data_IF_100727909188
#
_entry.id   IF_100727909188
#
_cell.length_a   1.000
_cell.length_b   1.000
_cell.length_c   1.000
_cell.angle_alpha   90.00
_cell.angle_beta   90.00
_cell.angle_gamma   90.00
#
_symmetry.space_group_name_H-M   'P 1'
#
loop_
_entity.id
_entity.type
_entity.pdbx_description
1 polymer ?
#
# COMPACT_ATOMS: atom_id res chain seq x y z
N UNK A 1 -2.74 7.47 -0.43
CA UNK A 1 -2.48 6.51 -1.13
C UNK A 1 -2.29 6.69 -2.77
N UNK A 2 -1.66 5.87 -3.68
CA UNK A 2 -0.83 5.59 -4.94
C UNK A 2 -1.16 4.27 -5.17
N UNK A 3 -2.62 3.83 -5.73
CA UNK A 3 -2.92 2.44 -6.26
C UNK A 3 -2.92 2.10 -7.68
N UNK A 4 -2.10 1.19 -7.91
CA UNK A 4 -1.63 1.25 -9.87
C UNK A 4 -2.11 -0.32 -9.92
N UNK A 5 -2.35 -0.63 -11.24
CA UNK A 5 -1.89 -2.28 -11.87
C UNK A 5 -1.46 -2.05 -13.22
N UNK A 6 -0.72 -3.08 -13.52
CA UNK A 6 -0.51 -3.08 -14.93
C UNK A 6 -0.62 -4.94 -15.15
N UNK A 7 -1.38 -5.13 -15.97
CA UNK A 7 -1.67 -6.35 -16.86
C UNK A 7 -2.81 -7.03 -15.25
N UNK A 8 -1.77 -8.17 -14.70
CA UNK A 8 -2.44 -8.42 -13.71
C UNK A 8 -1.89 -8.27 -12.02
N UNK A 9 -0.92 -7.08 -12.30
CA UNK A 9 0.09 -7.24 -10.87
C UNK A 9 -0.30 -6.07 -10.97
N UNK A 10 -0.70 -5.70 -9.17
CA UNK A 10 -1.09 -4.41 -8.68
C UNK A 10 0.12 -3.72 -7.38
N UNK A 11 0.21 -2.74 -7.82
CA UNK A 11 1.56 -1.79 -6.88
C UNK A 11 0.69 -0.92 -5.70
N UNK A 12 1.22 -0.72 -4.71
CA UNK A 12 0.53 0.42 -3.98
C UNK A 12 1.79 0.74 -2.99
N UNK A 13 1.32 2.02 -2.91
CA UNK A 13 2.38 3.13 -1.87
C UNK A 13 1.52 4.39 -1.16
N UNK A 14 2.24 4.69 0.04
CA UNK A 14 1.68 5.58 0.48
C UNK A 14 2.43 6.44 0.57
N UNK A 15 1.59 8.16 0.35
CA UNK A 15 2.02 9.57 -0.35
C UNK A 15 1.83 10.15 1.01
N UNK A 16 2.13 11.25 1.55
CA UNK A 16 1.86 12.04 3.08
C UNK A 16 0.97 13.21 2.01
N UNK A 17 0.90 13.51 0.92
CA UNK A 17 -0.13 14.51 -0.08
C UNK A 17 -0.32 14.17 -0.96
N UNK A 18 -0.72 14.75 -1.55
CA UNK A 18 -1.49 14.64 -3.37
C UNK A 18 -0.06 15.10 -4.29
N UNK A 19 0.21 13.79 -4.77
CA UNK A 19 1.89 14.35 -5.95
C UNK A 19 1.59 15.35 -6.56
N UNK A 20 2.90 16.12 -7.10
CA UNK A 20 2.37 17.76 -7.55
C UNK A 20 3.68 17.52 -8.30
N UNK A 21 4.46 16.36 -8.26
CA UNK A 21 6.03 16.87 -9.19
C UNK A 21 5.78 15.21 -9.67
N UNK A 22 7.08 14.56 -10.11
CA UNK A 22 7.26 13.39 -10.69
C UNK A 22 8.41 12.44 -9.58
N UNK A 23 9.21 14.07 -8.50
CA UNK A 23 9.88 13.50 -7.71
C UNK A 23 9.62 13.26 -5.78
N UNK A 24 8.35 12.80 -6.32
CA UNK A 24 7.40 12.82 -5.05
C UNK A 24 7.71 11.88 -4.32
N UNK A 25 8.10 11.43 -3.44
CA UNK A 25 8.99 10.42 -2.06
C UNK A 25 7.31 9.58 -2.08
N UNK A 26 8.04 8.06 -1.71
CA UNK A 26 6.83 7.36 -1.93
C UNK A 26 7.23 6.56 -0.67
N UNK A 27 5.99 6.52 0.52
CA UNK A 27 6.20 5.73 1.49
C UNK A 27 5.57 4.41 1.28
N UNK A 28 5.51 3.37 2.25
CA UNK A 28 5.48 2.06 2.34
C UNK A 28 4.03 1.65 2.85
N UNK A 29 3.19 1.41 1.99
CA UNK A 29 1.71 1.39 2.67
C UNK A 29 1.96 0.46 3.91
N UNK A 30 1.49 0.90 4.83
CA UNK A 30 1.56 -0.20 6.65
C UNK A 30 0.87 -1.32 6.33
N UNK A 31 0.01 -1.90 5.51
CA UNK A 31 -0.45 -3.20 5.33
C UNK A 31 0.39 -3.95 5.27
N UNK A 32 -0.39 -5.94 5.51
CA UNK A 32 0.40 -6.78 5.87
C UNK A 32 0.47 -7.31 4.43
N UNK A 33 -0.33 -7.05 3.22
CA UNK A 33 -0.42 -7.76 2.03
C UNK A 33 0.47 -6.90 0.91
N UNK A 34 1.21 -6.23 1.19
CA UNK A 34 2.18 -5.68 0.14
C UNK A 34 3.89 -5.55 0.79
N UNK A 35 4.71 -6.21 -0.15
CA UNK A 35 5.89 -6.32 -0.08
C UNK A 35 7.17 -4.96 0.26
N UNK A 36 8.46 -5.22 0.09
CA UNK A 36 9.00 -4.26 0.06
C UNK A 36 9.14 -3.13 -1.44
N UNK A 37 8.61 -3.84 -2.10
CA UNK A 37 8.74 -2.63 -3.17
C UNK A 37 7.03 -1.96 -3.53
N UNK A 38 6.04 -2.33 -2.60
CA UNK A 38 4.82 -2.00 -3.12
C UNK A 38 3.96 -3.21 -3.61
N UNK A 39 4.37 -4.47 -3.94
CA UNK A 39 3.70 -5.41 -4.88
C UNK A 39 2.58 -6.05 -3.89
N UNK A 40 1.20 -5.96 -4.15
CA UNK A 40 -0.15 -6.55 -3.20
C UNK A 40 0.17 -7.66 -3.76
N UNK A 41 0.45 -8.73 -2.52
CA UNK A 41 0.06 -10.08 -2.75
C UNK A 41 -1.58 -10.78 -2.84
N UNK A 42 -1.55 -10.88 -3.89
CA UNK A 42 -3.35 -11.01 -4.63
C UNK A 42 -3.63 -12.69 -3.52
N UNK A 43 -2.80 -13.62 -2.94
CA UNK A 43 -3.07 -14.63 -2.92
C UNK A 43 -4.41 -15.41 -4.20
N UNK A 44 -5.54 -15.71 -3.66
CA UNK A 44 -6.28 -16.65 -4.27
C UNK A 44 -7.52 -15.81 -4.59
N UNK A 45 -7.34 -14.13 -4.38
CA UNK A 45 -8.52 -13.29 -4.79
C UNK A 45 -8.60 -13.03 -6.12
N UNK A 46 -9.78 -13.15 -7.05
CA UNK A 46 -9.92 -12.73 -8.48
C UNK A 46 -9.59 -11.56 -8.60
N UNK A 47 -8.47 -10.93 -8.72
CA UNK A 47 -8.17 -9.70 -9.01
C UNK A 47 -8.55 -9.14 -10.48
N UNK A 48 -9.27 -8.05 -11.30
CA UNK A 48 -9.68 -8.19 -12.43
C UNK A 48 -7.91 -7.76 -13.25
N UNK A 49 -8.08 -7.91 -14.88
CA UNK A 49 -6.73 -7.28 -15.80
C UNK A 49 -7.20 -5.86 -15.20
N UNK A 50 -6.17 -4.87 -14.78
CA UNK A 50 -5.99 -3.86 -14.48
C UNK A 50 -5.87 -2.92 -15.67
N UNK A 51 -7.15 -1.87 -15.72
CA UNK A 51 -7.76 -1.00 -16.74
C UNK A 51 -8.49 0.13 -15.80
N UNK A 52 -8.40 1.07 -16.61
CA UNK A 52 -9.09 2.43 -16.47
C UNK A 52 -10.63 2.12 -15.60
N UNK A 53 -11.53 1.00 -16.20
CA UNK A 53 -12.72 0.56 -16.09
C UNK A 53 -12.82 -0.15 -14.82
N UNK A 54 -11.69 -1.09 -14.47
CA UNK A 54 -11.46 -2.38 -13.25
C UNK A 54 -10.68 -2.05 -12.05
N UNK A 55 -10.23 -0.40 -12.00
CA UNK A 55 -9.03 -0.02 -11.27
C UNK A 55 -9.81 -0.36 -9.81
N UNK A 56 -11.28 0.47 -9.91
CA UNK A 56 -11.58 0.49 -8.63
C UNK A 56 -12.26 -0.59 -8.21
N UNK A 57 -12.40 -1.93 -8.99
CA UNK A 57 -12.75 -2.87 -8.22
C UNK A 57 -11.55 -3.51 -7.79
N UNK A 58 -11.05 -3.68 -8.60
CA UNK A 58 -9.12 -4.05 -7.44
C UNK A 58 -8.81 -3.28 -6.61
N UNK A 59 -9.20 -2.14 -6.42
CA UNK A 59 -9.53 -1.22 -4.97
C UNK A 59 -10.23 -1.93 -4.21
N UNK A 60 -11.55 -1.97 -4.64
CA UNK A 60 -12.08 -2.93 -3.41
C UNK A 60 -11.91 -3.71 -3.31
N UNK A 61 -11.32 -5.12 -4.05
CA UNK A 61 -10.87 -5.79 -3.23
C UNK A 61 -9.41 -6.16 -2.76
N UNK A 62 -8.33 -5.39 -2.92
CA UNK A 62 -7.75 -5.05 -1.81
C UNK A 62 -8.00 -4.36 -0.69
N UNK A 63 -8.98 -3.55 -0.67
CA UNK A 63 -9.42 -3.06 0.53
C UNK A 63 -10.26 -4.22 1.62
N UNK A 64 -10.97 -4.78 0.68
CA UNK A 64 -11.94 -5.53 2.29
C UNK A 64 -11.85 -7.37 1.30
N UNK A 65 -11.50 -7.59 0.35
CA UNK A 65 -11.09 -9.10 -0.15
C UNK A 65 -9.74 -9.48 0.01
N UNK A 66 -8.64 -9.14 0.02
CA UNK A 66 -7.72 -9.77 0.49
C UNK A 66 -7.00 -10.02 1.95
N UNK A 67 -6.99 -11.60 1.74
CA UNK A 67 -6.57 -11.90 3.22
C UNK A 67 -5.54 -11.42 4.01
N UNK A 68 -4.54 -10.96 5.41
CA UNK A 68 -3.91 -10.19 5.29
C UNK A 68 -3.05 -10.95 6.17
N UNK A 69 -2.15 -11.64 5.33
CA UNK A 69 -0.84 -12.41 5.65
C UNK A 69 0.64 -11.85 7.10
N UNK A 70 0.75 -12.87 7.98
CA UNK A 70 1.06 -12.01 8.85
C UNK A 70 3.28 -11.99 8.54
N UNK A 71 3.38 -12.57 7.57
CA UNK A 71 4.58 -12.32 7.26
C UNK A 71 5.27 -11.57 6.39
N UNK A 72 4.59 -10.57 6.08
CA UNK A 72 4.90 -9.55 5.52
C UNK A 72 5.07 -8.00 6.70
N UNK A 73 4.99 -8.02 7.75
CA UNK A 73 4.80 -7.29 8.65
C UNK A 73 5.69 -6.18 9.30
N UNK A 74 7.11 -6.58 8.84
CA UNK A 74 8.63 -5.99 9.52
C UNK A 74 8.43 -4.86 8.30
N UNK A 75 9.23 -3.74 8.95
CA UNK A 75 9.66 -2.24 8.72
C UNK A 75 8.83 -1.38 7.69
N UNK A 76 6.82 -1.52 8.13
CA UNK A 76 6.48 -0.73 7.45
C UNK A 76 5.84 0.41 8.42
N UNK A 77 6.05 0.33 9.72
CA UNK A 77 5.80 1.78 10.60
C UNK A 77 6.78 1.84 11.41
N UNK A 78 7.10 3.12 11.78
CA UNK A 78 8.56 3.70 12.45
C UNK A 78 7.18 3.27 14.14
N UNK A 79 6.45 3.45 14.55
CA UNK A 79 6.60 3.21 15.84
C UNK A 79 6.57 1.16 16.10
N UNK A 80 6.03 0.21 15.35
CA UNK A 80 6.19 -1.02 15.51
C UNK A 80 6.84 -1.56 14.04
N UNK A 81 8.33 -1.63 13.77
CA UNK A 81 8.98 -2.04 13.12
C UNK A 81 8.57 -3.82 12.97
N UNK A 82 8.55 -4.38 13.91
CA UNK A 82 8.01 -5.62 13.81
C UNK A 82 6.71 -6.42 13.37
N UNK A 83 5.47 -5.23 14.04
CA UNK A 83 4.16 -5.72 14.10
C UNK A 83 3.38 -4.38 13.47
N UNK A 84 3.15 -4.23 12.25
CA UNK A 84 2.42 -3.41 11.42
C UNK A 84 1.07 -3.74 12.12
N UNK A 85 0.69 -4.81 12.47
CA UNK A 85 -0.86 -5.20 12.89
C UNK A 85 -0.79 -4.00 14.31
N UNK A 86 -0.16 -4.61 14.90
CA UNK A 86 0.31 -3.68 16.57
C UNK A 86 -0.37 -1.91 16.25
N UNK A 87 -0.10 -1.12 15.48
CA UNK A 87 -0.57 -0.02 14.75
C UNK A 87 -1.64 -0.07 14.41
N UNK A 88 -1.75 -0.70 13.28
CA UNK A 88 -3.49 -0.81 13.49
C UNK A 88 -4.56 -0.73 15.01
N UNK A 89 -4.37 -2.19 15.44
CA UNK A 89 -4.90 -1.67 16.73
C UNK A 89 -4.75 -0.69 17.54
N UNK A 90 -3.60 0.11 17.87
CA UNK A 90 -3.58 1.41 18.03
C UNK A 90 -4.62 2.76 17.54
N UNK A 91 -4.71 2.49 16.21
CA UNK A 91 -5.28 3.15 15.15
C UNK A 91 -7.02 2.44 14.70
N UNK A 92 -7.52 1.99 15.88
CA UNK A 92 -9.02 1.50 15.70
C UNK A 92 -9.59 2.86 15.88
N UNK A 93 -10.65 2.90 15.21
CA UNK A 93 -11.80 4.11 15.95
C UNK A 93 -11.30 5.41 15.39
N UNK A 94 -9.54 5.65 14.89
CA UNK A 94 -9.11 7.15 14.87
C UNK A 94 -9.22 7.33 13.30
N UNK A 95 -9.65 8.97 13.16
CA UNK A 95 -10.19 9.05 11.92
C UNK A 95 -9.18 9.72 10.81
N UNK A 96 -7.79 9.46 11.61
CA UNK A 96 -6.69 9.71 10.86
C UNK A 96 -5.63 9.27 10.79
N UNK A 97 -4.83 8.84 9.81
CA UNK A 97 -3.26 8.26 9.88
C UNK A 97 -2.52 9.03 10.30
N UNK A 98 -1.52 8.63 11.77
CA UNK A 98 -0.32 9.72 11.65
C UNK A 98 0.66 9.55 10.74
N UNK A 99 0.90 10.52 10.00
CA UNK A 99 1.98 10.76 8.86
C UNK A 99 3.52 10.53 9.28
N UNK A 100 3.69 10.53 10.43
CA UNK A 100 4.91 10.16 10.84
C UNK A 100 5.28 8.45 11.41
N UNK A 101 4.08 7.97 11.40
CA UNK A 101 4.37 6.40 11.23
C UNK A 101 4.62 5.78 9.85
N UNK A 102 4.80 6.31 8.60
CA UNK A 102 5.13 5.99 7.18
C UNK A 102 6.48 6.07 7.09
N UNK A 103 6.95 5.12 6.92
CA UNK A 103 8.44 4.74 6.13
C UNK A 103 8.44 5.26 5.08
N UNK A 104 9.84 5.65 4.74
CA UNK A 104 10.23 6.06 3.01
C UNK A 104 10.45 4.57 2.47
N UNK A 105 10.31 4.59 1.50
CA UNK A 105 9.81 3.39 0.32
C UNK A 105 11.58 3.31 -0.48
N UNK A 106 12.18 4.55 -0.37
CA UNK A 106 13.13 5.03 -0.66
C UNK A 106 12.78 5.20 -2.27
N UNK A 107 12.07 5.25 -2.92
CA UNK A 107 11.28 5.45 -4.29
C UNK A 107 10.83 7.08 -4.42
N UNK A 108 10.51 7.29 -5.53
CA UNK A 108 9.68 8.06 -5.51
C UNK A 108 8.52 8.36 -6.82
N UNK A 109 8.00 9.32 -7.75
CA UNK A 109 6.94 8.71 -8.29
C UNK A 109 7.18 8.23 -10.21
N UNK A 110 7.91 9.04 -10.75
CA UNK A 110 8.78 8.80 -11.74
C UNK A 110 9.37 7.70 -12.04
N UNK A 111 9.56 6.76 -11.05
CA UNK A 111 10.21 5.96 -10.77
C UNK A 111 8.75 4.47 -11.03
N UNK A 112 7.76 4.62 -11.09
CA UNK A 112 6.54 4.21 -11.53
C UNK A 112 6.17 4.05 -12.55
N UNK A 113 6.07 5.39 -13.55
CA UNK A 113 5.39 5.75 -14.57
C UNK A 113 6.29 5.32 -15.42
N UNK A 114 7.71 4.75 -15.27
CA UNK A 114 9.00 4.37 -17.02
C UNK A 114 8.27 3.37 -17.77
#
# INVERSE_FOLDING_TARGET
MLFMGTKQAYTVFAVKQKPKKPETELYHLPVPNVDGNGRICLGQAPFPTAGRRTIYQALKLFMEGSQFNHDNSRERCVSFPDNTLALWGKLDGQKKFPLDELMPARKQLNQLLS
#
